data_IF_314640827734
#
_entry.id   IF_314640827734
#
_cell.length_a   1.000
_cell.length_b   1.000
_cell.length_c   1.000
_cell.angle_alpha   90.00
_cell.angle_beta   90.00
_cell.angle_gamma   90.00
#
_symmetry.space_group_name_H-M   'P 1'
#
loop_
_entity.id
_entity.type
_entity.pdbx_description
1 polymer ?
#
# COMPACT_ATOMS: atom_id res chain seq x y z
N UNK A 1 -0.18 -8.54 -19.51
CA UNK A 1 -1.02 -8.75 -18.23
C UNK A 1 -2.39 -8.64 -18.69
N UNK A 2 -2.70 -9.90 -17.94
CA UNK A 2 -4.25 -9.87 -17.83
C UNK A 2 -4.96 -8.81 -17.24
N UNK A 3 -6.48 -8.20 -17.32
CA UNK A 3 -7.51 -7.99 -16.45
C UNK A 3 -7.84 -8.38 -14.96
N UNK A 4 -7.32 -9.95 -14.78
CA UNK A 4 -7.05 -10.26 -13.75
C UNK A 4 -6.34 -9.60 -12.43
N UNK A 5 -4.64 -9.61 -13.09
CA UNK A 5 -4.02 -8.89 -12.55
C UNK A 5 -4.30 -7.21 -12.14
N UNK A 6 -4.66 -6.83 -13.50
CA UNK A 6 -5.31 -4.79 -12.70
C UNK A 6 -6.15 -5.45 -11.63
N UNK A 7 -7.19 -5.82 -11.75
CA UNK A 7 -8.46 -6.72 -10.64
C UNK A 7 -7.83 -6.52 -9.41
N UNK A 8 -6.89 -7.29 -9.35
CA UNK A 8 -6.11 -8.00 -8.27
C UNK A 8 -5.22 -6.81 -7.44
N UNK A 9 -4.74 -6.06 -8.59
CA UNK A 9 -4.56 -4.88 -7.57
C UNK A 9 -4.91 -3.37 -7.08
N UNK A 10 -6.45 -4.17 -7.98
CA UNK A 10 -7.37 -2.80 -7.28
C UNK A 10 -7.85 -3.03 -6.22
N UNK A 11 -8.32 -4.38 -5.98
CA UNK A 11 -8.54 -5.00 -4.35
C UNK A 11 -7.22 -4.61 -3.22
N UNK A 12 -6.33 -4.94 -3.62
CA UNK A 12 -5.53 -4.72 -2.95
C UNK A 12 -4.91 -3.36 -2.50
N UNK A 13 -5.52 -2.36 -3.72
CA UNK A 13 -5.45 -0.80 -3.10
C UNK A 13 -6.49 -0.49 -2.62
N UNK A 14 -7.77 -0.93 -2.64
CA UNK A 14 -8.98 -0.65 -2.00
C UNK A 14 -8.44 -1.57 -0.03
N UNK A 15 -7.99 -2.58 -0.22
CA UNK A 15 -7.31 -2.93 1.06
C UNK A 15 -6.42 -2.00 1.56
N UNK A 16 -6.06 -1.54 1.06
CA UNK A 16 -4.93 -0.75 1.73
C UNK A 16 -5.55 0.68 2.17
N UNK A 17 -6.31 1.39 1.24
CA UNK A 17 -6.78 2.82 1.85
C UNK A 17 -7.70 2.26 2.65
N UNK A 18 -8.57 0.83 3.10
CA UNK A 18 -9.22 0.88 3.99
C UNK A 18 -8.61 0.73 5.67
N UNK A 19 -6.98 0.57 5.49
CA UNK A 19 -6.32 0.24 6.38
C UNK A 19 -5.63 1.30 6.71
N UNK A 20 -5.40 1.96 5.79
CA UNK A 20 -5.18 3.49 6.04
C UNK A 20 -6.29 4.36 6.77
N UNK A 21 -7.17 4.46 6.72
CA UNK A 21 -8.24 4.91 7.13
C UNK A 21 -8.95 4.74 8.69
N UNK A 22 -8.39 3.64 8.94
CA UNK A 22 -8.59 2.73 9.94
C UNK A 22 -7.24 3.02 11.26
N UNK A 23 -6.04 2.94 10.66
CA UNK A 23 -4.77 3.12 11.42
C UNK A 23 -3.81 4.63 11.21
N UNK A 24 -4.33 5.29 10.70
CA UNK A 24 -3.54 6.10 9.66
C UNK A 24 -2.53 5.66 8.73
N UNK A 25 -1.48 6.44 8.02
CA UNK A 25 -0.51 6.16 6.97
C UNK A 25 -0.05 6.95 5.37
N UNK A 26 0.42 6.02 4.95
CA UNK A 26 0.69 7.18 3.76
C UNK A 26 -0.26 7.04 2.72
N UNK A 27 -0.44 7.77 1.76
CA UNK A 27 -1.95 7.30 0.84
C UNK A 27 -1.47 6.97 0.01
N UNK A 28 -2.47 6.37 -1.09
CA UNK A 28 -1.68 5.84 -2.08
C UNK A 28 -1.23 6.21 -2.94
N UNK A 29 -1.91 7.96 -3.36
CA UNK A 29 -0.49 8.94 -3.89
C UNK A 29 0.65 8.70 -3.36
N UNK A 30 1.16 9.16 -2.03
CA UNK A 30 1.85 8.82 -1.88
C UNK A 30 3.16 7.58 -2.14
N UNK A 31 2.35 6.61 -1.68
CA UNK A 31 3.03 5.37 -1.81
C UNK A 31 3.41 5.18 -3.45
N UNK A 32 2.65 5.84 -4.49
CA UNK A 32 3.09 5.37 -6.54
C UNK A 32 3.98 6.19 -6.37
N UNK A 33 4.29 7.55 -5.36
CA UNK A 33 4.83 7.93 -6.03
C UNK A 33 6.69 7.30 -5.31
N UNK A 34 6.26 6.55 -4.64
CA UNK A 34 7.52 5.83 -3.69
C UNK A 34 7.84 5.06 -4.68
N UNK A 35 7.05 3.66 -5.23
CA UNK A 35 7.04 2.51 -6.18
C UNK A 35 7.59 3.00 -7.17
N UNK A 36 7.15 3.83 -8.01
CA UNK A 36 6.99 3.91 -9.49
C UNK A 36 7.20 5.66 -9.42
N UNK A 37 7.35 6.47 -9.27
CA UNK A 37 7.85 8.00 -9.28
C UNK A 37 6.24 8.56 -10.03
N UNK A 38 5.26 8.25 -9.68
CA UNK A 38 3.96 8.73 -10.49
C UNK A 38 2.40 8.49 -9.48
N UNK A 39 2.30 9.53 -8.51
CA UNK A 39 1.13 9.47 -7.78
C UNK A 39 -0.17 9.69 -8.34
N UNK A 40 -0.33 9.89 -9.79
CA UNK A 40 -1.26 9.37 -10.41
C UNK A 40 -2.22 7.87 -10.60
N UNK A 41 -0.90 6.78 -10.31
CA UNK A 41 -1.17 5.60 -11.03
C UNK A 41 -2.14 4.98 -10.45
N UNK A 42 -3.03 4.84 -8.82
CA UNK A 42 -4.16 4.34 -8.69
C UNK A 42 -5.25 4.85 -8.91
N UNK A 43 -5.74 6.30 -8.92
CA UNK A 43 -6.39 7.31 -10.06
C UNK A 43 -6.72 6.62 -11.70
N UNK A 44 -5.68 6.45 -12.13
CA UNK A 44 -5.83 5.79 -13.59
C UNK A 44 -6.02 4.33 -13.34
N UNK A 45 -5.47 3.63 -12.56
CA UNK A 45 -5.72 2.39 -12.63
C UNK A 45 -7.67 1.66 -12.06
N UNK A 46 -8.07 2.58 -11.40
CA UNK A 46 -9.83 2.92 -11.21
C UNK A 46 -10.43 3.14 -12.49
N UNK A 47 -9.90 3.85 -13.07
CA UNK A 47 -10.43 4.53 -14.99
C UNK A 47 -9.97 3.78 -15.45
N UNK A 48 -9.46 2.33 -15.62
CA UNK A 48 -8.97 1.39 -16.89
C UNK A 48 -8.14 1.83 -17.37
N UNK A 49 -7.57 2.93 -17.22
CA UNK A 49 -6.46 2.89 -17.88
C UNK A 49 -5.32 1.95 -18.21
N UNK A 50 -4.19 1.65 -19.03
CA UNK A 50 -3.49 0.83 -19.30
C UNK A 50 -1.60 1.04 -18.67
N UNK A 51 -1.21 -0.05 -18.46
CA UNK A 51 0.44 0.10 -17.50
C UNK A 51 1.47 -0.54 -18.12
N UNK A 52 1.95 -0.46 -17.77
CA UNK A 52 3.64 -1.35 -17.83
C UNK A 52 3.79 -2.25 -16.99
N UNK A 53 3.62 -3.91 -17.47
CA UNK A 53 3.93 -4.76 -16.86
C UNK A 53 4.86 -4.89 -15.26
N UNK A 54 6.01 -3.81 -15.98
CA UNK A 54 6.68 -3.71 -15.14
C UNK A 54 6.94 -2.70 -13.67
N UNK A 55 5.41 -1.80 -13.97
CA UNK A 55 4.72 -0.95 -12.98
C UNK A 55 4.09 -1.39 -11.69
N UNK A 56 3.05 -2.35 -12.48
CA UNK A 56 2.21 -3.44 -11.91
C UNK A 56 2.88 -4.43 -11.14
N UNK A 57 4.02 -5.07 -11.59
CA UNK A 57 5.06 -5.81 -10.60
C UNK A 57 5.73 -4.88 -9.54
N UNK A 58 6.07 -3.98 -9.90
CA UNK A 58 6.91 -3.67 -8.46
C UNK A 58 5.81 -2.52 -7.27
N UNK A 59 4.38 -2.63 -7.99
CA UNK A 59 3.58 -2.79 -6.83
C UNK A 59 2.96 -3.90 -6.03
N UNK A 60 2.92 -5.12 -6.73
CA UNK A 60 2.96 -6.56 -6.12
C UNK A 60 4.12 -6.50 -5.16
N UNK A 61 5.00 -6.89 -5.62
CA UNK A 61 6.15 -6.29 -4.80
C UNK A 61 6.16 -5.61 -3.32
N UNK A 62 5.93 -4.69 -3.88
CA UNK A 62 6.15 -3.91 -2.70
C UNK A 62 4.63 -4.16 -1.50
N UNK A 63 3.66 -4.46 -1.95
CA UNK A 63 2.33 -4.83 -0.95
C UNK A 63 2.39 -6.04 -0.95
N UNK A 64 2.89 -7.41 -1.25
CA UNK A 64 4.04 -8.53 -0.37
C UNK A 64 4.13 -8.17 0.38
N UNK A 65 4.88 -7.24 1.44
CA UNK A 65 5.64 -7.24 2.41
C UNK A 65 4.70 -6.22 3.41
N UNK A 66 4.74 -7.36 4.62
CA UNK A 66 3.84 -6.76 5.82
C UNK A 66 3.94 -5.68 6.23
N UNK A 67 5.48 -4.92 6.17
CA UNK A 67 5.96 -4.10 7.20
C UNK A 67 5.49 -2.38 6.05
N UNK A 68 5.11 -2.58 5.14
CA UNK A 68 4.42 -1.27 3.99
C UNK A 68 3.21 -0.94 4.46
N UNK A 69 2.32 -2.10 5.41
CA UNK A 69 1.05 -1.86 5.42
C UNK A 69 1.05 -1.20 6.82
N UNK A 70 -0.31 -0.42 7.19
CA UNK A 70 -1.08 0.64 8.01
C UNK A 70 -0.30 -0.07 9.54
N UNK A 71 -0.58 -1.44 9.81
CA UNK A 71 -0.61 -1.87 11.00
C UNK A 71 0.64 -3.21 10.80
N UNK A 72 1.24 -3.35 9.74
CA UNK A 72 2.12 -4.11 9.74
C UNK A 72 1.46 -5.46 9.39
N UNK A 73 0.35 -5.55 8.95
CA UNK A 73 -0.49 -6.71 8.79
C UNK A 73 -0.98 -6.65 7.13
N UNK A 74 -0.99 -7.60 6.51
CA UNK A 74 -2.00 -8.07 5.27
C UNK A 74 -3.29 -8.35 5.16
N UNK A 75 -4.11 -7.61 5.26
CA UNK A 75 -5.71 -7.94 5.39
C UNK A 75 -5.64 -8.85 4.09
N UNK A 76 -6.89 -9.84 4.78
CA UNK A 76 -6.83 -10.90 4.00
C UNK A 76 -7.61 -11.45 2.42
N UNK A 77 -8.12 -9.89 2.15
CA UNK A 77 -8.28 -10.19 0.71
C UNK A 77 -7.51 -9.29 0.05
N UNK A 78 -6.48 -8.38 0.68
CA UNK A 78 -4.91 -8.48 0.34
C UNK A 78 -4.10 -9.38 -0.09
N UNK A 79 -4.23 -10.66 0.66
CA UNK A 79 -3.45 -11.58 0.62
C UNK A 79 -4.29 -12.61 -0.20
N UNK A 80 -5.26 -12.68 -0.51
CA UNK A 80 -5.95 -13.33 -1.53
C UNK A 80 -5.83 -13.31 -3.27
N UNK A 81 -6.21 -11.85 -3.35
CA UNK A 81 -5.71 -11.16 -4.47
C UNK A 81 -4.06 -10.92 -5.09
N UNK A 82 -3.01 -11.09 -4.26
CA UNK A 82 -1.81 -11.29 -4.82
C UNK A 82 -1.30 -12.61 -4.78
N UNK A 83 -2.18 -13.70 -3.63
CA UNK A 83 -1.71 -15.05 -4.18
C UNK A 83 -2.70 -15.74 -5.65
N UNK A 84 -3.61 -14.77 -5.82
CA UNK A 84 -4.52 -15.19 -7.04
C UNK A 84 -3.61 -14.49 -8.52
N UNK A 85 -2.68 -13.75 -8.51
CA UNK A 85 -1.80 -13.27 -9.37
C UNK A 85 -0.27 -14.14 -9.38
N UNK A 86 -0.26 -14.68 -8.45
CA UNK A 86 1.63 -15.53 -8.19
C UNK A 86 2.14 -14.79 -7.81
N UNK A 87 1.88 -14.11 -6.41
CA UNK A 87 2.66 -12.52 -5.44
C UNK A 87 2.18 -13.37 -4.20
N UNK A 88 2.14 -14.24 -3.95
CA UNK A 88 1.95 -14.36 -2.40
C UNK A 88 2.72 -13.77 -1.56
N UNK A 89 1.57 -13.20 0.05
CA UNK A 89 2.62 -12.53 0.55
C UNK A 89 3.73 -13.27 1.42
N UNK A 90 4.63 -11.99 1.83
CA UNK A 90 5.90 -12.29 2.24
C UNK A 90 5.28 -12.70 4.14
N UNK A 91 6.77 -13.04 4.62
CA UNK A 91 6.43 -12.94 6.10
C UNK A 91 6.48 -12.40 6.71
N UNK A 92 5.73 -12.15 7.90
CA UNK A 92 6.31 -10.76 8.70
C UNK A 92 7.83 -10.68 9.07
N UNK A 93 8.52 -11.44 9.16
CA UNK A 93 9.65 -10.54 9.34
C UNK A 93 10.54 -10.21 8.22
N UNK A 94 9.86 -9.91 7.13
CA UNK A 94 10.44 -9.30 5.87
C UNK A 94 10.75 -7.97 6.02
N UNK A 95 12.00 -7.29 5.62
CA UNK A 95 12.31 -6.05 5.76
C UNK A 95 11.46 -5.46 4.29
N UNK A 96 11.20 -4.14 5.21
CA UNK A 96 10.19 -3.19 3.51
C UNK A 96 11.18 -3.06 2.46
N UNK A 97 11.08 -3.33 1.16
CA UNK A 97 11.66 -3.34 0.31
C UNK A 97 12.25 -1.57 0.10
N UNK A 98 13.74 -1.44 -0.57
CA UNK A 98 14.53 -0.01 -0.36
C UNK A 98 13.69 0.27 -2.11
N UNK A 99 12.45 0.97 -2.10
CA UNK A 99 12.64 1.99 -2.95
C UNK A 99 12.82 3.18 -3.17
N UNK A 100 12.77 3.95 -1.57
CA UNK A 100 13.68 5.07 -1.81
C UNK A 100 14.21 4.96 -0.43
N UNK A 101 15.79 4.93 -0.31
CA UNK A 101 16.64 5.27 1.11
C UNK A 101 16.40 6.05 2.22
N UNK A 102 15.42 6.77 1.92
CA UNK A 102 15.00 8.14 2.46
C UNK A 102 13.61 8.43 3.58
N UNK A 103 13.01 7.43 3.61
CA UNK A 103 11.27 7.99 4.11
C UNK A 103 11.13 6.20 4.79
N UNK A 104 11.92 5.58 4.98
CA UNK A 104 11.23 4.40 5.51
C UNK A 104 11.02 4.48 7.54
N UNK A 105 11.54 5.83 7.80
CA UNK A 105 11.47 5.77 9.69
C UNK A 105 10.24 7.44 9.51
N UNK A 106 9.14 7.10 9.21
CA UNK A 106 7.91 7.64 9.74
C UNK A 106 7.49 6.48 10.85
N UNK A 107 7.94 7.24 12.43
CA UNK A 107 7.43 6.10 13.29
C UNK A 107 5.85 6.40 13.44
N UNK A 108 5.39 5.54 13.64
CA UNK A 108 3.85 5.55 13.51
C UNK A 108 3.53 5.54 14.64
N UNK A 109 4.45 6.11 15.65
CA UNK A 109 4.14 6.21 17.27
C UNK A 109 3.84 8.22 17.35
N UNK A 110 2.10 8.76 16.63
CA UNK A 110 2.08 9.76 17.41
C UNK A 110 1.12 9.35 18.29
N UNK A 111 1.15 9.43 19.21
CA UNK A 111 0.15 9.86 20.44
C UNK A 111 -0.84 10.91 19.92
N UNK A 112 -2.44 10.78 19.85
CA UNK A 112 -3.39 11.10 19.41
C UNK A 112 -3.53 12.28 20.54
N UNK A 113 -2.95 13.69 20.49
CA UNK A 113 -2.99 14.87 21.13
C UNK A 113 -4.59 15.07 21.19
N UNK A 114 -5.41 14.45 22.02
CA UNK A 114 -6.66 15.36 22.17
C UNK A 114 -6.20 16.79 23.04
N UNK A 115 -6.26 17.71 22.36
CA UNK A 115 -6.44 18.69 23.32
C UNK A 115 -7.88 19.02 23.86
N UNK A 116 -7.82 18.68 24.76
CA UNK A 116 -8.49 19.21 25.90
C UNK A 116 -8.32 20.18 26.34
N UNK A 117 -9.11 21.30 25.58
CA UNK A 117 -8.93 22.91 26.24
C UNK A 117 -10.09 23.00 27.21
N UNK A 118 -9.82 22.79 28.21
CA UNK A 118 -10.30 22.89 29.87
C UNK A 118 -9.91 24.28 30.62
N UNK A 119 -10.43 25.28 30.61
CA UNK A 119 -10.26 26.24 32.07
C UNK A 119 -10.43 27.51 30.90
N UNK A 120 -11.14 28.36 31.24
CA UNK A 120 -11.63 29.24 32.07
C UNK A 120 -12.91 30.58 32.42
#
# INVERSE_FOLDING_TARGET
MSAAYENALRTIADSYDAEVVRWGGKSLSRVATIVVNSGAFFNRLREGKTFSVGNLEKFAAWFRVPANWPDRAIPQDAAVALTSIGRPPLPASTMPHPYRTSDASVDCNRPALFQSKAVR
#
